data_IF_898735846994
#
_entry.id   IF_898735846994
#
_cell.length_a   1.000
_cell.length_b   1.000
_cell.length_c   1.000
_cell.angle_alpha   90.00
_cell.angle_beta   90.00
_cell.angle_gamma   90.00
#
_symmetry.space_group_name_H-M   'P 1'
#
loop_
_entity.id
_entity.type
_entity.pdbx_description
1 polymer ?
#
# COMPACT_ATOMS: atom_id res chain seq x y z
N UNK A 1 21.83 35.44 -4.62
CA UNK A 1 22.54 34.49 -3.73
C UNK A 1 22.20 32.91 -4.99
N UNK A 2 23.31 32.51 -4.93
CA UNK A 2 23.23 31.10 -5.63
C UNK A 2 22.35 29.97 -4.91
N UNK A 3 21.26 29.67 -5.03
CA UNK A 3 20.36 28.87 -4.34
C UNK A 3 20.66 27.01 -4.49
N UNK A 4 20.28 26.37 -3.66
CA UNK A 4 20.41 24.70 -3.88
C UNK A 4 19.76 24.43 -4.97
N UNK A 5 18.54 24.82 -5.43
CA UNK A 5 17.64 24.37 -6.77
C UNK A 5 18.17 25.62 -7.92
N UNK A 6 18.53 26.64 -7.68
CA UNK A 6 18.91 27.39 -8.82
C UNK A 6 19.56 26.41 -10.54
N UNK A 7 19.57 25.76 -10.51
CA UNK A 7 19.90 25.32 -11.97
C UNK A 7 18.22 24.30 -12.26
N UNK A 8 17.68 23.72 -11.25
CA UNK A 8 16.56 22.92 -11.92
C UNK A 8 15.27 24.44 -11.97
N UNK A 9 15.38 25.30 -11.08
CA UNK A 9 14.31 26.84 -11.07
C UNK A 9 14.54 27.11 -12.87
N UNK A 10 15.97 27.17 -13.13
CA UNK A 10 15.88 27.67 -14.73
C UNK A 10 15.23 26.92 -15.84
N UNK A 11 14.82 25.79 -15.81
CA UNK A 11 13.82 24.80 -16.54
C UNK A 11 12.45 25.53 -16.56
N UNK A 12 12.35 25.41 -18.03
CA UNK A 12 10.94 26.34 -18.32
C UNK A 12 9.69 25.56 -17.49
N UNK A 13 8.90 26.49 -17.00
CA UNK A 13 7.84 26.27 -16.58
C UNK A 13 7.88 25.49 -15.11
N UNK A 14 9.07 24.66 -14.75
CA UNK A 14 9.19 23.91 -13.44
C UNK A 14 9.21 25.04 -11.67
N UNK A 15 8.58 24.64 -11.23
CA UNK A 15 7.99 25.45 -9.61
C UNK A 15 8.55 24.31 -8.48
N UNK A 16 9.30 24.91 -8.20
CA UNK A 16 10.55 24.42 -7.30
C UNK A 16 9.03 24.15 -6.05
N UNK A 17 8.47 25.02 -5.66
CA UNK A 17 7.12 25.16 -4.54
C UNK A 17 6.27 23.85 -4.32
N UNK A 18 5.75 23.78 -6.16
CA UNK A 18 5.06 22.74 -6.55
C UNK A 18 6.08 20.98 -5.55
N UNK A 19 7.38 20.86 -6.17
CA UNK A 19 7.79 19.94 -5.17
C UNK A 19 7.99 19.94 -3.54
N UNK A 20 7.99 21.26 -3.10
CA UNK A 20 8.38 21.02 -1.90
C UNK A 20 7.17 20.70 -1.23
N UNK A 21 5.82 21.29 -1.50
CA UNK A 21 4.83 21.07 -1.22
C UNK A 21 4.29 19.42 -1.04
N UNK A 22 4.76 18.59 -2.00
CA UNK A 22 4.58 17.18 -2.37
C UNK A 22 4.60 16.83 -1.61
N UNK A 23 3.51 15.42 -1.42
CA UNK A 23 3.48 14.44 -0.33
C UNK A 23 3.60 13.32 -1.36
N UNK A 24 4.86 12.30 -0.92
CA UNK A 24 5.03 11.58 -1.66
C UNK A 24 5.08 9.80 -1.29
N UNK A 25 4.43 8.80 -1.01
CA UNK A 25 4.73 7.31 -0.86
C UNK A 25 5.33 6.95 -1.10
N UNK A 26 6.21 6.42 -0.77
CA UNK A 26 7.31 5.36 -1.47
C UNK A 26 6.94 3.63 -1.03
N UNK A 27 6.98 2.67 -1.76
CA UNK A 27 6.60 1.35 -1.51
C UNK A 27 7.17 0.58 -1.77
N UNK A 28 8.50 -0.12 -1.11
CA UNK A 28 9.59 -0.88 -1.49
C UNK A 28 10.50 0.09 -1.29
N UNK A 29 11.64 -0.18 -0.72
CA UNK A 29 12.91 0.54 -0.07
C UNK A 29 14.05 -0.07 -0.49
N UNK A 30 13.72 -1.07 -1.60
CA UNK A 30 14.84 -2.07 -2.48
C UNK A 30 15.79 -1.14 -3.31
N UNK A 31 16.20 -1.70 -4.22
CA UNK A 31 17.11 -1.41 -5.71
C UNK A 31 16.35 -0.23 -5.74
N UNK A 32 15.27 0.29 -6.62
CA UNK A 32 14.69 0.60 -6.95
C UNK A 32 13.86 2.01 -6.25
N UNK A 33 13.93 1.38 -4.98
CA UNK A 33 12.95 2.35 -4.00
C UNK A 33 14.45 3.07 -3.64
N UNK A 34 15.38 2.98 -3.36
CA UNK A 34 16.99 3.72 -2.65
C UNK A 34 17.23 4.82 -3.76
N UNK A 35 17.10 4.14 -5.33
CA UNK A 35 17.02 5.16 -6.66
C UNK A 35 16.17 6.37 -6.41
N UNK A 36 14.79 5.69 -6.73
CA UNK A 36 13.71 6.90 -6.30
C UNK A 36 13.86 7.70 -4.90
N UNK A 37 14.37 7.11 -3.89
CA UNK A 37 14.27 8.53 -2.40
C UNK A 37 15.42 9.18 -2.80
N UNK A 38 16.82 8.62 -3.57
CA UNK A 38 17.89 9.74 -3.88
C UNK A 38 17.53 10.55 -4.48
N UNK A 39 16.62 10.48 -6.00
CA UNK A 39 16.34 11.55 -7.07
C UNK A 39 15.16 12.44 -6.44
N UNK A 40 14.33 11.83 -5.30
CA UNK A 40 13.46 12.31 -4.72
C UNK A 40 14.03 13.79 -4.04
N UNK A 41 14.82 13.47 -3.00
CA UNK A 41 15.99 14.20 -2.05
C UNK A 41 16.82 15.35 -2.86
N UNK A 42 17.11 14.95 -4.03
CA UNK A 42 18.00 15.86 -4.75
C UNK A 42 17.41 16.95 -5.61
N UNK A 43 15.82 16.60 -5.71
CA UNK A 43 14.82 17.47 -6.32
C UNK A 43 14.09 18.39 -5.33
N UNK A 44 14.26 17.95 -4.40
CA UNK A 44 13.67 18.84 -3.13
C UNK A 44 12.37 18.70 -2.72
N UNK A 45 11.45 17.39 -2.42
CA UNK A 45 10.24 16.92 -2.23
C UNK A 45 10.23 16.88 -1.02
N UNK A 46 9.57 17.33 -0.80
CA UNK A 46 9.32 18.06 0.79
C UNK A 46 9.03 16.83 2.29
N UNK A 47 8.03 16.46 1.07
CA UNK A 47 7.38 14.90 2.38
C UNK A 47 7.34 14.08 1.62
N UNK A 48 8.32 12.45 2.59
CA UNK A 48 7.75 11.27 1.87
C UNK A 48 7.63 9.82 2.97
N UNK A 49 6.27 9.11 2.94
CA UNK A 49 6.45 8.36 3.46
C UNK A 49 6.82 7.05 2.92
N UNK A 50 7.78 5.87 3.70
CA UNK A 50 8.32 5.29 3.17
C UNK A 50 7.75 3.84 3.93
N UNK A 51 7.35 2.84 3.18
CA UNK A 51 7.10 1.53 3.31
C UNK A 51 7.80 0.29 3.34
N UNK A 52 8.61 -0.71 3.95
CA UNK A 52 8.96 -1.67 3.59
C UNK A 52 8.78 -2.73 5.01
N UNK A 53 9.09 -4.14 5.02
CA UNK A 53 8.97 -4.91 5.91
C UNK A 53 10.29 -5.56 6.13
N UNK A 54 11.39 -5.61 5.65
CA UNK A 54 12.95 -6.17 4.89
C UNK A 54 13.60 -5.32 6.11
N UNK A 55 14.54 -6.07 6.68
CA UNK A 55 15.41 -5.83 7.10
C UNK A 55 17.29 -5.34 5.90
N UNK A 56 17.98 -4.69 6.34
CA UNK A 56 19.17 -4.35 5.06
C UNK A 56 19.71 -5.28 5.29
N UNK A 57 20.58 -6.03 4.29
CA UNK A 57 21.25 -7.49 4.48
C UNK A 57 22.73 -7.11 3.38
N UNK A 58 23.40 -7.92 3.58
CA UNK A 58 25.13 -7.41 2.84
C UNK A 58 24.48 -7.59 1.47
N UNK A 59 23.67 -8.46 0.79
CA UNK A 59 23.13 -8.48 -0.50
C UNK A 59 22.40 -7.70 -1.02
N UNK A 60 22.14 -6.26 -0.20
CA UNK A 60 21.53 -5.76 -0.53
C UNK A 60 23.00 -4.05 -1.11
N UNK A 61 23.65 -4.01 -0.53
CA UNK A 61 24.90 -3.04 -0.78
C UNK A 61 25.61 -2.94 -2.10
N UNK A 62 25.25 -3.97 -3.11
CA UNK A 62 25.44 -4.27 -4.44
C UNK A 62 24.51 -3.28 -5.06
N UNK A 63 23.44 -2.73 -4.33
CA UNK A 63 22.33 -2.06 -5.58
C UNK A 63 21.42 -0.94 -4.88
N UNK A 64 22.00 -0.73 -3.85
CA UNK A 64 21.19 0.41 -2.72
C UNK A 64 22.19 1.67 -2.51
N UNK A 65 21.89 2.88 -2.81
CA UNK A 65 22.97 3.75 -2.79
C UNK A 65 22.68 4.26 -1.69
N UNK A 66 21.36 4.17 -0.62
CA UNK A 66 21.07 4.81 0.90
C UNK A 66 22.27 4.05 1.58
N UNK A 67 22.08 2.53 1.26
CA UNK A 67 22.46 2.27 2.43
C UNK A 67 23.68 1.63 3.04
N UNK A 68 24.69 1.58 3.67
CA UNK A 68 26.08 1.49 4.35
C UNK A 68 26.51 0.16 4.79
N UNK A 69 27.47 -0.07 4.99
CA UNK A 69 27.79 -1.35 5.50
C UNK A 69 27.30 -1.40 6.72
N UNK A 70 27.46 -0.40 7.96
CA UNK A 70 27.22 -0.90 9.09
C UNK A 70 25.55 -0.70 9.47
N UNK A 71 24.40 0.17 8.28
CA UNK A 71 23.25 -0.33 8.56
C UNK A 71 22.60 -2.01 8.16
N UNK A 72 23.76 -3.06 7.92
CA UNK A 72 23.39 -4.15 7.76
C UNK A 72 22.98 -4.77 9.01
N UNK A 73 21.31 -5.23 9.12
CA UNK A 73 20.59 -5.44 10.04
C UNK A 73 19.44 -4.54 10.72
N UNK A 74 19.31 -2.94 10.59
CA UNK A 74 18.52 -2.16 10.35
C UNK A 74 17.23 -2.25 9.61
N UNK A 75 15.92 -2.02 10.04
CA UNK A 75 14.81 -1.69 9.08
C UNK A 75 15.36 -1.06 7.75
N UNK A 76 14.92 -1.03 6.23
CA UNK A 76 15.57 -0.51 5.20
C UNK A 76 14.28 0.59 5.15
N UNK A 77 12.76 0.51 6.03
CA UNK A 77 12.06 1.71 5.88
C UNK A 77 12.46 2.76 6.67
N UNK A 78 13.10 2.54 7.86
CA UNK A 78 13.68 3.74 8.79
C UNK A 78 15.24 4.06 8.73
N UNK A 79 16.21 3.46 7.50
CA UNK A 79 17.11 4.22 6.95
C UNK A 79 16.86 4.55 6.06
N UNK A 80 16.05 4.41 5.46
CA UNK A 80 15.96 5.17 3.64
C UNK A 80 15.09 6.75 3.87
N UNK A 81 14.23 6.59 4.81
CA UNK A 81 13.76 7.98 5.46
C UNK A 81 15.11 8.57 6.32
N UNK A 82 15.83 8.34 6.88
CA UNK A 82 16.62 9.04 7.93
C UNK A 82 17.66 9.44 6.50
N UNK A 83 18.11 8.62 5.15
CA UNK A 83 18.77 9.46 4.25
C UNK A 83 18.89 10.21 3.39
N UNK A 84 17.00 9.98 2.96
CA UNK A 84 16.19 10.95 2.45
C UNK A 84 16.50 12.25 3.29
N UNK A 85 16.05 12.41 4.14
CA UNK A 85 16.56 13.60 4.56
C UNK A 85 17.74 14.10 4.93
N UNK A 86 18.87 13.35 5.36
CA UNK A 86 20.55 13.83 5.07
C UNK A 86 20.93 13.86 3.55
N UNK A 87 20.31 13.73 2.74
CA UNK A 87 20.56 14.41 1.26
C UNK A 87 19.35 15.19 0.59
N UNK A 88 18.45 15.50 1.40
CA UNK A 88 17.43 16.22 0.54
C UNK A 88 17.65 17.91 0.95
N UNK A 89 17.70 18.23 -0.53
CA UNK A 89 18.35 19.53 -0.76
C UNK A 89 17.26 20.79 -0.02
N UNK A 90 16.08 20.48 0.09
CA UNK A 90 15.40 21.04 1.35
C UNK A 90 15.29 21.00 2.73
N UNK A 91 15.42 21.91 3.49
CA UNK A 91 15.91 21.91 4.99
C UNK A 91 14.64 21.88 6.06
N UNK A 92 13.84 21.75 5.15
CA UNK A 92 12.22 22.02 5.82
C UNK A 92 11.83 20.24 5.34
N UNK A 93 12.30 19.55 4.65
CA UNK A 93 11.96 18.11 3.95
C UNK A 93 11.47 17.44 5.45
N UNK A 94 10.28 16.43 5.23
CA UNK A 94 10.12 15.87 6.54
C UNK A 94 9.71 14.38 5.82
N UNK A 95 9.90 13.21 6.80
CA UNK A 95 9.23 11.59 6.58
C UNK A 95 9.33 10.85 7.26
N UNK A 96 8.24 10.33 7.12
CA UNK A 96 7.61 9.40 8.19
C UNK A 96 8.31 7.96 7.57
N UNK A 97 7.90 6.53 8.20
CA UNK A 97 8.54 5.36 7.87
C UNK A 97 7.27 4.24 8.21
N UNK A 98 6.88 3.26 7.84
CA UNK A 98 6.28 2.07 8.02
C UNK A 98 6.95 0.86 8.03
N UNK A 99 7.81 0.09 9.23
CA UNK A 99 7.70 -0.89 9.01
C UNK A 99 7.46 -2.43 9.42
N UNK A 100 6.36 -2.68 8.11
CA UNK A 100 5.10 -3.99 8.13
C UNK A 100 5.23 -4.49 7.07
N UNK A 101 4.17 -5.42 7.06
CA UNK A 101 2.94 -5.64 5.30
C UNK A 101 1.95 -4.45 5.44
N UNK A 102 2.33 -3.69 4.50
CA UNK A 102 1.23 -2.62 3.95
C UNK A 102 -0.06 -3.17 3.90
N UNK A 103 0.25 -4.32 3.02
CA UNK A 103 -1.62 -5.06 2.70
C UNK A 103 -2.05 -5.45 4.44
N UNK A 104 -1.56 -5.60 5.60
CA UNK A 104 -2.19 -6.05 6.67
C UNK A 104 -2.10 -4.97 7.67
N UNK A 105 -0.91 -4.19 8.01
CA UNK A 105 -0.99 -3.90 9.17
C UNK A 105 -0.96 -1.67 9.11
N UNK A 106 -1.01 -1.55 7.80
CA UNK A 106 -1.80 0.41 7.58
C UNK A 106 -2.92 0.13 6.73
N UNK A 107 -3.45 1.51 7.06
CA UNK A 107 -4.71 1.52 6.37
C UNK A 107 -4.70 2.14 4.88
N UNK A 108 -5.54 2.50 4.20
CA UNK A 108 -5.50 2.97 3.11
C UNK A 108 -5.58 4.68 3.62
N UNK A 109 -6.21 4.82 4.81
CA UNK A 109 -6.16 6.40 4.93
C UNK A 109 -4.60 6.64 4.78
N UNK A 110 -3.57 6.51 4.75
CA UNK A 110 -2.16 6.45 4.61
C UNK A 110 -2.05 7.65 2.97
N UNK A 111 -2.40 6.60 2.03
CA UNK A 111 -2.40 6.93 0.52
C UNK A 111 -3.38 7.87 0.53
N UNK A 112 -4.73 8.36 1.29
CA UNK A 112 -5.38 9.04 1.03
C UNK A 112 -4.65 10.70 1.18
N UNK A 113 -4.22 10.44 2.06
CA UNK A 113 -3.27 11.89 2.22
C UNK A 113 -2.03 12.31 1.58
N UNK A 114 -1.45 11.41 0.98
CA UNK A 114 -0.26 11.57 -0.46
C UNK A 114 -0.85 12.44 -1.62
N UNK A 115 -0.27 12.83 -2.52
CA UNK A 115 -0.70 13.48 -3.32
C UNK A 115 -0.32 12.39 -4.42
N UNK A 116 0.59 11.24 -4.40
CA UNK A 116 1.20 10.53 -5.39
C UNK A 116 1.89 9.19 -4.43
N UNK A 117 1.87 8.12 -5.01
CA UNK A 117 2.60 6.48 -4.63
C UNK A 117 3.28 6.17 -5.53
N UNK A 118 4.61 5.80 -5.15
CA UNK A 118 5.46 4.94 -6.05
C UNK A 118 5.95 3.90 -5.68
N UNK A 119 5.28 3.09 -6.39
CA UNK A 119 5.38 1.19 -6.04
C UNK A 119 6.91 0.65 -6.45
N UNK A 120 7.84 0.18 -5.72
CA UNK A 120 9.30 -0.36 -6.18
C UNK A 120 9.24 -1.69 -5.16
N UNK A 121 8.34 -2.74 -6.00
CA UNK A 121 8.05 -4.11 -5.29
C UNK A 121 8.62 -4.68 -6.19
N UNK A 122 8.58 -6.03 -5.61
CA UNK A 122 9.50 -7.41 -6.61
C UNK A 122 8.24 -8.42 -6.77
N UNK A 123 6.85 -8.11 -6.41
CA UNK A 123 5.96 -9.18 -6.40
C UNK A 123 4.71 -8.58 -6.70
N UNK A 124 4.17 -9.03 -8.12
CA UNK A 124 2.48 -8.63 -8.74
C UNK A 124 1.23 -8.27 -8.29
N UNK A 125 1.47 -8.96 -6.82
CA UNK A 125 0.48 -8.89 -5.66
C UNK A 125 0.09 -7.62 -4.77
N UNK A 126 1.26 -7.20 -4.56
CA UNK A 126 1.24 -6.05 -3.67
C UNK A 126 0.92 -4.52 -4.74
N UNK A 127 1.64 -5.14 -6.03
CA UNK A 127 1.62 -4.23 -7.57
C UNK A 127 -0.11 -4.06 -7.28
N UNK A 128 -0.95 -5.29 -7.76
CA UNK A 128 -2.46 -4.94 -7.69
C UNK A 128 -3.11 -4.39 -6.62
N UNK A 129 -2.57 -4.42 -5.43
CA UNK A 129 -3.08 -3.87 -4.34
C UNK A 129 -2.86 -2.48 -3.96
N UNK A 130 -1.87 -1.98 -4.39
CA UNK A 130 -1.89 -0.38 -4.30
C UNK A 130 -2.13 0.29 -5.31
N UNK A 131 -2.11 -0.24 -6.89
CA UNK A 131 -2.91 0.21 -8.06
C UNK A 131 -4.34 -0.02 -7.45
N UNK A 132 -5.09 -1.04 -7.02
CA UNK A 132 -6.17 -0.96 -7.08
C UNK A 132 -6.83 0.58 -6.02
N UNK A 133 -6.29 0.44 -4.81
CA UNK A 133 -6.20 1.35 -3.52
C UNK A 133 -5.58 2.89 -4.45
N UNK A 134 -4.87 2.58 -4.83
CA UNK A 134 -4.60 4.70 -5.41
C UNK A 134 -6.23 4.60 -6.37
N UNK A 135 -6.67 3.49 -7.37
CA UNK A 135 -7.90 3.83 -8.33
C UNK A 135 -9.45 3.96 -7.04
N UNK A 136 -9.29 3.67 -6.32
CA UNK A 136 -10.27 3.56 -5.46
C UNK A 136 -10.89 4.87 -4.59
N UNK A 137 -8.82 5.78 -4.47
CA UNK A 137 -9.18 6.74 -3.53
C UNK A 137 -8.42 7.98 -4.80
N UNK A 138 -8.51 7.63 -5.36
CA UNK A 138 -8.59 8.57 -7.08
C UNK A 138 -7.10 9.30 -6.66
N UNK A 139 -5.72 8.58 -6.84
CA UNK A 139 -4.54 8.71 -6.59
C UNK A 139 -3.56 8.19 -7.47
N UNK A 140 -2.75 9.09 -7.87
CA UNK A 140 -1.58 8.94 -9.38
C UNK A 140 -1.10 7.70 -8.33
N UNK A 141 -0.38 6.68 -9.75
CA UNK A 141 0.41 5.53 -9.29
C UNK A 141 1.21 5.56 -10.13
N UNK A 142 2.63 5.20 -9.72
CA UNK A 142 3.67 5.13 -10.53
C UNK A 142 4.52 3.59 -10.01
N UNK A 143 4.08 2.87 -10.83
CA UNK A 143 4.73 1.60 -10.93
C UNK A 143 6.08 1.24 -11.54
N UNK A 144 7.32 1.10 -10.77
CA UNK A 144 8.83 0.39 -11.56
C UNK A 144 8.82 -1.33 -11.10
N UNK A 145 9.36 -1.21 -12.49
CA UNK A 145 9.63 -3.31 -12.64
C UNK A 145 11.27 -2.98 -13.21
N UNK A 146 11.98 -4.23 -12.12
CA UNK A 146 13.77 -4.33 -13.02
C UNK A 146 13.52 -5.53 -12.83
N UNK A 147 14.45 -5.95 -13.72
CA UNK A 147 14.86 -7.89 -14.33
C UNK A 147 16.11 -7.77 -14.66
N UNK A 148 17.22 -8.46 -14.34
CA UNK A 148 18.67 -8.41 -14.96
C UNK A 148 19.15 -6.62 -15.33
N UNK A 149 18.37 -6.49 -17.02
CA UNK A 149 19.06 -5.40 -17.66
C UNK A 149 18.11 -4.73 -17.94
N UNK A 150 16.47 -5.23 -17.85
CA UNK A 150 15.57 -4.84 -18.12
C UNK A 150 15.00 -3.86 -16.91
N UNK A 151 14.17 -2.94 -17.79
CA UNK A 151 13.29 -2.32 -16.54
C UNK A 151 12.01 -1.98 -17.22
N UNK A 152 10.72 -1.30 -16.92
CA UNK A 152 9.60 -0.71 -17.10
C UNK A 152 9.30 0.26 -16.08
N UNK A 153 8.42 1.32 -16.44
CA UNK A 153 7.52 2.38 -15.36
C UNK A 153 6.55 2.15 -16.36
N UNK A 154 5.30 2.12 -15.56
CA UNK A 154 3.81 2.64 -15.65
C UNK A 154 3.46 3.23 -15.18
N UNK A 155 2.98 4.63 -15.37
CA UNK A 155 2.24 5.48 -14.60
C UNK A 155 0.52 5.58 -14.72
N UNK A 156 -0.57 5.84 -13.75
CA UNK A 156 -1.94 5.47 -13.72
C UNK A 156 -1.93 6.77 -12.94
N UNK A 157 -3.65 8.00 -13.55
CA UNK A 157 -3.78 8.81 -12.91
C UNK A 157 -4.70 9.07 -11.67
N UNK A 158 -4.83 7.33 -11.18
CA UNK A 158 -6.35 6.75 -10.51
C UNK A 158 -7.37 7.19 -10.97
N UNK A 159 -7.90 7.49 -11.87
CA UNK A 159 -8.97 8.12 -12.22
C UNK A 159 -9.60 6.56 -13.17
N UNK A 160 -11.45 6.87 -12.99
CA UNK A 160 -11.85 5.12 -13.90
C UNK A 160 -11.37 5.45 -15.33
N UNK A 161 -11.46 6.43 -16.09
CA UNK A 161 -10.90 6.51 -17.43
C UNK A 161 -9.69 6.28 -17.97
N UNK A 162 -8.74 5.93 -16.78
CA UNK A 162 -6.95 5.46 -16.73
C UNK A 162 -7.22 4.15 -16.92
N UNK A 163 -6.22 3.61 -17.35
CA UNK A 163 -5.78 2.17 -17.50
C UNK A 163 -5.52 2.03 -15.93
N UNK A 164 -5.57 1.38 -14.78
CA UNK A 164 -4.93 0.67 -13.94
C UNK A 164 -3.66 -0.17 -14.21
N UNK A 165 -2.80 -0.68 -13.14
CA UNK A 165 -2.14 -2.09 -13.08
C UNK A 165 -2.49 -2.69 -13.71
N UNK A 166 -3.61 -3.74 -13.00
CA UNK A 166 -4.40 -4.66 -13.65
C UNK A 166 -4.42 -4.71 -15.12
N UNK A 167 -4.82 -3.51 -15.59
CA UNK A 167 -5.43 -3.58 -17.14
C UNK A 167 -4.26 -3.88 -17.92
N UNK A 168 -2.95 -3.70 -17.48
CA UNK A 168 -1.57 -3.64 -18.07
C UNK A 168 -1.34 -6.08 -18.51
N UNK A 169 -2.18 -6.32 -17.75
CA UNK A 169 -2.15 -7.64 -17.32
C UNK A 169 -3.31 -8.40 -18.38
N UNK A 170 -2.67 -9.43 -18.73
CA UNK A 170 -3.76 -10.44 -19.20
C UNK A 170 -4.83 -11.26 -17.75
N UNK A 171 -5.96 -11.54 -18.12
CA UNK A 171 -6.82 -12.08 -17.22
C UNK A 171 -6.18 -13.53 -16.56
N UNK A 172 -5.05 -14.41 -17.27
CA UNK A 172 -4.60 -15.37 -16.64
C UNK A 172 -3.43 -15.08 -15.47
N UNK A 173 -2.94 -13.82 -16.11
CA UNK A 173 -1.77 -13.52 -15.20
C UNK A 173 -2.45 -12.64 -13.96
N UNK A 174 -3.36 -11.80 -14.02
CA UNK A 174 -3.68 -11.16 -12.71
C UNK A 174 -4.43 -12.14 -12.15
N UNK A 175 -5.12 -13.43 -12.50
CA UNK A 175 -5.49 -14.89 -12.05
C UNK A 175 -4.61 -15.20 -11.33
N UNK A 176 -3.63 -15.53 -11.80
CA UNK A 176 -2.38 -15.87 -11.73
C UNK A 176 -1.77 -15.37 -10.17
N UNK A 177 -1.87 -13.91 -10.50
CA UNK A 177 -1.36 -12.92 -8.93
C UNK A 177 -2.35 -13.08 -8.06
N UNK A 178 -3.45 -13.22 -8.26
CA UNK A 178 -4.44 -13.48 -6.91
C UNK A 178 -4.35 -14.71 -6.52
N UNK A 179 -4.25 -15.63 -7.10
CA UNK A 179 -4.53 -17.44 -6.70
C UNK A 179 -3.07 -17.26 -5.28
N UNK A 180 -2.11 -16.92 -5.89
CA UNK A 180 -1.12 -16.82 -5.16
C UNK A 180 -1.40 -16.35 -3.55
N UNK A 181 -1.98 -15.63 -3.49
CA UNK A 181 -2.77 -14.87 -2.24
C UNK A 181 -3.16 -15.78 -1.43
N UNK A 182 -4.61 -16.29 -2.51
CA UNK A 182 -5.35 -17.87 -1.72
C UNK A 182 -4.63 -18.84 -1.02
N UNK A 183 -3.46 -19.34 -1.72
CA UNK A 183 -2.61 -20.41 -1.30
C UNK A 183 -1.80 -20.44 -0.28
N UNK A 184 -1.69 -18.98 0.13
CA UNK A 184 0.02 -18.60 0.82
C UNK A 184 -0.52 -18.12 2.26
N UNK A 185 -0.31 -19.68 3.04
CA UNK A 185 -0.01 -19.99 4.40
C UNK A 185 1.41 -19.51 4.48
N UNK A 186 1.85 -18.96 5.82
CA UNK A 186 3.48 -18.41 5.96
C UNK A 186 4.60 -19.44 5.02
N UNK A 187 4.33 -20.72 5.45
CA UNK A 187 5.17 -21.50 4.83
C UNK A 187 5.50 -21.07 2.87
N UNK A 188 4.55 -20.97 2.68
CA UNK A 188 4.67 -20.59 0.78
C UNK A 188 5.48 -19.71 0.70
N UNK A 189 4.87 -18.28 1.25
CA UNK A 189 6.10 -16.84 1.46
C UNK A 189 7.35 -17.40 1.69
N UNK A 190 7.83 -18.13 3.08
CA UNK A 190 9.27 -18.69 2.88
C UNK A 190 9.79 -19.14 1.92
N UNK A 191 8.59 -20.56 0.99
CA UNK A 191 9.33 -20.83 0.17
C UNK A 191 9.75 -19.90 -1.11
N UNK A 192 8.29 -19.03 -1.11
CA UNK A 192 9.08 -17.99 -2.40
C UNK A 192 9.77 -17.36 -2.09
N UNK A 193 10.24 -16.47 -0.93
CA UNK A 193 11.21 -15.41 -0.88
C UNK A 193 12.49 -16.58 -0.75
N UNK A 194 13.01 -17.92 -0.86
CA UNK A 194 13.92 -19.05 -0.81
C UNK A 194 13.88 -19.25 -2.94
N UNK A 195 12.63 -19.13 -3.24
CA UNK A 195 12.55 -19.85 -4.57
C UNK A 195 12.79 -18.61 -5.97
N UNK A 196 13.56 -18.03 -5.72
CA UNK A 196 14.22 -17.21 -6.36
C UNK A 196 14.28 -15.11 -6.36
N UNK A 197 15.19 -15.04 -5.86
CA UNK A 197 15.46 -13.31 -5.76
C UNK A 197 15.40 -12.92 -7.70
N UNK A 198 14.66 -12.02 -8.13
CA UNK A 198 14.79 -11.87 -9.22
C UNK A 198 15.99 -11.03 -9.02
N UNK A 199 16.74 -11.66 -10.35
CA UNK A 199 18.24 -11.09 -10.63
C UNK A 199 18.20 -9.50 -10.63
N UNK A 200 18.74 -8.89 -9.82
CA UNK A 200 18.81 -7.57 -10.38
C UNK A 200 20.43 -6.63 -9.90
N UNK A 201 20.26 -5.04 -10.67
CA UNK A 201 21.35 -4.60 -11.01
C UNK A 201 21.05 -2.72 -10.58
N UNK A 202 21.62 -2.26 -9.84
CA UNK A 202 21.43 -0.38 -9.85
C UNK A 202 21.24 0.10 -10.81
N UNK A 203 22.11 -0.69 -12.03
CA UNK A 203 21.97 0.26 -12.89
C UNK A 203 20.39 0.25 -14.17
N UNK A 204 19.86 -1.19 -14.01
CA UNK A 204 18.51 -0.49 -14.16
C UNK A 204 17.27 -0.23 -13.46
N UNK A 205 17.75 -0.69 -12.39
CA UNK A 205 17.22 0.29 -10.91
C UNK A 205 17.18 1.85 -11.07
N UNK A 206 18.73 2.17 -11.55
CA UNK A 206 18.96 3.99 -11.48
C UNK A 206 17.85 4.66 -12.40
N UNK A 207 17.96 3.34 -13.56
CA UNK A 207 17.48 3.91 -15.56
C UNK A 207 15.74 3.96 -14.65
N UNK A 208 15.07 3.05 -14.38
CA UNK A 208 13.87 3.01 -13.99
C UNK A 208 13.19 4.31 -13.14
N UNK A 209 14.23 4.58 -11.76
CA UNK A 209 13.98 5.10 -10.59
C UNK A 209 13.83 6.47 -11.40
N UNK A 210 14.72 7.42 -12.84
CA UNK A 210 15.01 8.35 -13.23
C UNK A 210 13.40 8.48 -13.93
N UNK A 211 13.62 8.00 -14.50
CA UNK A 211 12.08 8.27 -15.30
C UNK A 211 10.82 7.80 -14.87
N UNK A 212 10.53 7.40 -13.42
CA UNK A 212 9.63 7.06 -12.67
C UNK A 212 9.66 8.82 -11.64
N UNK A 213 11.11 9.35 -11.39
CA UNK A 213 10.87 10.77 -10.12
C UNK A 213 10.42 11.79 -11.53
N UNK A 214 11.02 11.72 -12.82
CA UNK A 214 10.44 12.37 -14.31
C UNK A 214 9.07 12.86 -14.06
N UNK A 215 8.28 11.52 -14.19
CA UNK A 215 7.02 11.46 -14.36
C UNK A 215 6.16 11.82 -13.09
N UNK A 216 6.36 12.11 -11.20
CA UNK A 216 6.57 12.01 -10.04
C UNK A 216 6.74 13.78 -10.54
N UNK A 217 7.58 14.57 -10.57
CA UNK A 217 7.23 15.86 -10.99
C UNK A 217 6.31 16.55 -11.98
N UNK A 218 6.25 15.53 -13.10
CA UNK A 218 5.24 16.75 -14.45
C UNK A 218 3.52 15.89 -13.49
N UNK A 219 3.76 14.93 -12.76
CA UNK A 219 2.40 14.78 -11.95
C UNK A 219 1.50 15.95 -11.11
N UNK A 220 2.85 16.06 -9.87
CA UNK A 220 3.02 17.12 -8.75
C UNK A 220 2.42 18.03 -9.59
N UNK A 221 3.24 18.71 -10.70
CA UNK A 221 3.31 20.38 -11.29
C UNK A 221 2.10 20.52 -12.07
N UNK A 222 1.47 19.07 -12.38
CA UNK A 222 -0.40 19.54 -13.05
C UNK A 222 -1.14 18.99 -12.05
N UNK A 223 -0.89 18.67 -11.01
CA UNK A 223 -1.93 18.68 -9.77
C UNK A 223 -2.24 19.72 -9.24
N UNK A 224 -0.79 20.68 -8.95
CA UNK A 224 -0.92 21.83 -8.09
C UNK A 224 -0.80 23.34 -9.08
N UNK A 225 -1.05 22.98 -10.20
CA UNK A 225 -1.31 23.87 -10.85
C UNK A 225 -1.97 23.00 -12.95
N UNK A 226 -3.13 23.14 -12.59
CA UNK A 226 -3.46 22.29 -13.80
C UNK A 226 -3.39 23.11 -14.89
N UNK A 227 -3.13 24.46 -15.33
CA UNK A 227 -2.79 25.17 -16.75
C UNK A 227 -1.11 25.08 -16.72
N UNK A 228 -0.53 24.20 -16.18
CA UNK A 228 0.95 23.89 -16.02
C UNK A 228 1.51 24.37 -17.21
N UNK A 229 2.48 24.71 -18.22
CA UNK A 229 3.02 24.16 -19.52
C UNK A 229 4.31 23.37 -19.15
N UNK A 230 4.22 22.83 -18.28
CA UNK A 230 5.05 21.61 -18.15
C UNK A 230 4.66 20.64 -18.86
N UNK A 231 5.73 19.95 -19.19
CA UNK A 231 5.71 18.52 -20.44
C UNK A 231 4.32 17.80 -19.10
N UNK A 232 3.24 17.44 -20.01
CA UNK A 232 2.64 16.42 -19.11
C UNK A 232 2.44 14.79 -18.68
N UNK A 233 2.24 14.27 -17.48
CA UNK A 233 2.82 12.83 -17.19
C UNK A 233 1.77 12.13 -18.31
N UNK A 234 2.40 10.69 -18.51
CA UNK A 234 2.03 9.99 -19.60
C UNK A 234 0.99 8.73 -18.81
N UNK A 235 0.00 9.18 -18.17
CA UNK A 235 -1.22 8.28 -17.46
C UNK A 235 -1.62 7.19 -18.65
N UNK A 236 -1.46 5.95 -18.46
CA UNK A 236 -2.09 4.52 -19.10
C UNK A 236 -0.89 4.34 -19.98
N UNK A 237 0.58 4.86 -19.68
CA UNK A 237 1.60 4.22 -20.92
C UNK A 237 2.66 3.73 -19.32
N UNK A 238 3.24 2.44 -20.56
CA UNK A 238 4.13 2.06 -19.76
C UNK A 238 5.63 1.84 -20.63
N UNK A 239 6.67 2.47 -19.92
CA UNK A 239 8.22 2.32 -20.77
C UNK A 239 8.84 1.40 -20.35
N UNK A 240 8.64 0.92 -21.32
CA UNK A 240 9.63 -0.48 -20.82
C UNK A 240 10.98 -0.44 -21.72
N UNK A 241 11.92 -0.74 -21.12
CA UNK A 241 13.41 -1.02 -22.00
C UNK A 241 13.77 -2.60 -21.65
N UNK A 242 14.14 -2.31 -23.18
CA UNK A 242 14.86 -4.15 -23.17
C UNK A 242 16.21 -4.03 -24.02
N UNK A 243 17.19 -4.49 -22.88
CA UNK A 243 18.50 -4.65 -22.73
C UNK A 243 19.48 -5.44 -23.56
N UNK A 244 18.81 -6.26 -24.41
CA UNK A 244 19.14 -6.93 -25.42
C UNK A 244 19.33 -6.34 -26.58
N UNK A 245 18.18 -5.42 -27.27
CA UNK A 245 18.33 -5.02 -28.23
C UNK A 245 18.45 -3.42 -27.74
N UNK A 246 19.06 -2.95 -26.61
CA UNK A 246 18.94 -1.39 -26.49
C UNK A 246 17.87 -0.24 -26.81
N UNK A 247 16.65 -0.93 -26.43
CA UNK A 247 15.61 -0.05 -27.27
C UNK A 247 14.35 -0.28 -25.76
N UNK A 248 13.95 1.12 -25.86
CA UNK A 248 12.82 1.81 -25.44
C UNK A 248 11.59 1.67 -25.98
N UNK A 249 10.71 1.20 -25.85
CA UNK A 249 9.29 1.39 -26.28
C UNK A 249 8.66 2.02 -24.98
N UNK A 250 7.46 2.68 -25.78
CA UNK A 250 6.38 3.55 -25.29
C UNK A 250 5.13 2.44 -25.41
N UNK A 251 4.02 2.14 -24.59
CA UNK A 251 3.13 0.82 -24.68
C UNK A 251 2.26 1.85 -24.47
N UNK A 252 0.75 1.82 -24.93
CA UNK A 252 -0.69 2.92 -24.00
C UNK A 252 -1.42 1.18 -23.97
N UNK A 253 -1.98 1.34 -22.66
CA UNK A 253 -2.61 0.65 -22.21
C UNK A 253 -4.16 1.69 -22.03
N UNK A 254 -5.12 0.66 -22.95
CA UNK A 254 -6.27 1.43 -22.60
C UNK A 254 -7.01 0.52 -21.42
N UNK A 255 -8.56 0.82 -20.79
CA UNK A 255 -9.23 0.90 -19.95
C UNK A 255 -9.39 -0.60 -20.33
N UNK A 256 -9.34 -1.90 -19.78
CA UNK A 256 -9.79 -2.88 -19.69
C UNK A 256 -11.24 -3.34 -19.27
N UNK A 257 -12.30 -3.37 -20.74
CA UNK A 257 -13.79 -3.29 -19.86
C UNK A 257 -14.24 -4.45 -18.81
N UNK A 258 -13.23 -5.41 -18.79
CA UNK A 258 -13.36 -6.57 -18.01
C UNK A 258 -12.93 -6.20 -16.59
N UNK A 259 -12.42 -4.99 -16.57
CA UNK A 259 -11.09 -5.02 -15.41
C UNK A 259 -11.87 -4.42 -13.97
N UNK A 260 -12.03 -5.01 -12.75
CA UNK A 260 -13.02 -5.14 -11.79
C UNK A 260 -12.42 -4.10 -10.85
N UNK A 261 -11.34 -2.95 -11.16
CA UNK A 261 -10.65 -2.03 -10.70
C UNK A 261 -10.57 -0.98 -10.98
N UNK A 262 -11.73 -0.42 -11.34
CA UNK A 262 -12.30 0.57 -12.33
C UNK A 262 -13.64 1.89 -11.24
N UNK A 263 -13.56 1.55 -9.65
CA UNK A 263 -14.62 1.72 -9.10
C UNK A 263 -13.63 2.67 -7.99
N UNK A 264 -13.96 3.43 -7.68
CA UNK A 264 -13.61 4.48 -6.44
C UNK A 264 -15.19 5.35 -5.30
N UNK A 265 -14.68 5.57 -3.89
CA UNK A 265 -15.09 5.85 -3.01
C UNK A 265 -16.16 7.10 -3.29
N UNK A 266 -15.62 8.18 -4.24
CA UNK A 266 -16.82 8.95 -4.94
C UNK A 266 -17.87 9.04 -5.36
N UNK A 267 -17.90 7.74 -5.95
CA UNK A 267 -19.16 7.55 -6.48
C UNK A 267 -20.14 6.44 -5.21
N UNK A 268 -19.24 6.52 -4.57
CA UNK A 268 -20.54 5.99 -3.36
C UNK A 268 -20.54 7.03 -2.11
N UNK A 269 -20.27 7.90 -2.50
CA UNK A 269 -20.47 9.37 -1.54
C UNK A 269 -19.58 9.63 -0.50
N UNK A 270 -17.89 9.35 -0.88
CA UNK A 270 -17.09 9.92 -0.39
C UNK A 270 -16.57 9.00 0.63
N UNK A 271 -15.15 9.44 1.06
CA UNK A 271 -14.62 9.36 2.29
C UNK A 271 -14.99 10.18 3.51
N UNK A 272 -15.17 9.63 4.78
CA UNK A 272 -15.72 10.68 5.79
C UNK A 272 -14.35 10.67 6.56
N UNK A 273 -13.90 11.95 7.30
CA UNK A 273 -12.98 11.73 8.68
C UNK A 273 -13.54 11.29 9.44
N UNK A 274 -13.12 10.73 10.74
CA UNK A 274 -13.52 10.54 11.86
C UNK A 274 -13.01 10.42 13.22
N UNK A 275 -13.04 10.85 14.39
CA UNK A 275 -12.08 10.23 15.54
C UNK A 275 -12.12 9.43 15.93
N UNK A 276 -12.54 8.10 15.36
CA UNK A 276 -12.56 6.83 15.47
C UNK A 276 -11.00 6.23 15.29
N UNK A 277 -10.72 5.67 16.25
CA UNK A 277 -9.04 5.15 16.19
C UNK A 277 -9.53 3.70 16.04
N UNK A 278 -8.08 2.73 15.64
CA UNK A 278 -8.46 1.27 15.90
C UNK A 278 -8.11 0.86 17.39
N UNK A 279 -7.48 1.62 17.85
CA UNK A 279 -7.44 1.18 19.59
C UNK A 279 -8.87 1.34 20.05
N UNK A 280 -10.08 2.16 19.57
CA UNK A 280 -11.14 2.00 20.30
C UNK A 280 -11.95 0.36 20.25
N UNK A 281 -12.44 0.24 21.39
CA UNK A 281 -13.56 -1.05 21.28
C UNK A 281 -14.88 -0.90 20.19
N UNK A 282 -14.94 -2.10 19.90
CA UNK A 282 -16.18 -2.32 19.06
C UNK A 282 -17.41 -1.51 19.23
N UNK A 283 -17.61 -1.98 20.53
CA UNK A 283 -18.85 -1.71 20.83
C UNK A 283 -18.77 -0.05 20.78
N UNK A 284 -17.76 0.55 21.25
CA UNK A 284 -17.71 2.00 21.08
C UNK A 284 -17.35 3.13 19.82
N UNK A 285 -17.28 2.13 18.91
CA UNK A 285 -17.03 2.99 17.68
C UNK A 285 -18.48 2.92 16.94
N UNK A 286 -19.27 1.53 16.90
CA UNK A 286 -20.63 1.19 16.92
C UNK A 286 -21.49 2.40 17.37
N UNK A 287 -21.11 2.73 18.76
CA UNK A 287 -22.39 3.14 19.52
C UNK A 287 -22.40 4.91 18.70
N UNK A 288 -20.82 5.58 18.45
CA UNK A 288 -20.30 6.53 18.08
C UNK A 288 -21.17 6.56 16.76
N UNK A 289 -20.79 5.68 15.77
CA UNK A 289 -21.51 5.63 14.07
C UNK A 289 -23.09 5.97 14.47
N UNK A 290 -23.80 4.84 15.46
CA UNK A 290 -25.05 5.15 15.87
C UNK A 290 -25.52 6.40 16.40
N UNK A 291 -24.85 7.16 16.86
CA UNK A 291 -25.36 8.52 17.63
C UNK A 291 -24.89 9.78 16.28
N UNK A 292 -23.89 9.41 15.65
CA UNK A 292 -23.53 10.30 14.68
C UNK A 292 -24.09 10.15 13.33
N UNK A 293 -25.20 8.95 13.25
CA UNK A 293 -26.24 8.68 11.75
C UNK A 293 -27.52 8.34 11.76
N UNK A 294 -27.67 7.95 13.65
CA UNK A 294 -28.98 8.15 13.93
C UNK A 294 -29.69 6.33 13.24
N UNK A 295 -28.58 5.53 12.90
CA UNK A 295 -28.67 3.76 12.64
C UNK A 295 -28.09 3.34 12.90
N UNK A 296 -28.39 1.87 13.29
CA UNK A 296 -27.87 0.88 13.36
C UNK A 296 -26.69 0.40 12.18
N UNK A 297 -25.01 0.21 12.31
CA UNK A 297 -24.51 -0.35 11.31
C UNK A 297 -24.06 -1.70 11.76
N UNK A 298 -23.37 -2.14 10.27
CA UNK A 298 -22.39 -3.41 10.67
C UNK A 298 -21.36 -2.99 10.11
N UNK A 299 -19.98 -3.45 10.80
CA UNK A 299 -18.81 -3.19 9.96
C UNK A 299 -18.36 -4.14 9.15
N UNK A 300 -18.16 -4.10 7.58
CA UNK A 300 -17.69 -4.76 6.29
C UNK A 300 -15.99 -5.41 7.09
N UNK A 301 -16.02 -6.44 7.19
CA UNK A 301 -14.69 -6.95 7.37
C UNK A 301 -13.81 -7.53 5.95
N UNK A 302 -14.53 -7.86 4.44
CA UNK A 302 -14.65 -8.36 3.51
C UNK A 302 -14.48 -7.01 2.57
N UNK A 303 -13.97 -7.17 2.21
CA UNK A 303 -13.72 -5.93 0.98
C UNK A 303 -13.01 -6.94 -0.53
N UNK A 304 -13.73 -6.97 -1.10
CA UNK A 304 -13.20 -7.91 -2.49
C UNK A 304 -11.63 -7.02 -2.55
N UNK A 305 -10.52 -6.73 -1.65
CA UNK A 305 -9.75 -6.05 -2.27
C UNK A 305 -8.54 -7.48 -2.42
N UNK A 306 -7.86 -7.47 -3.59
CA UNK A 306 -6.80 -8.08 -4.31
C UNK A 306 -5.66 -8.64 -3.22
N UNK A 307 -5.45 -8.36 -2.09
CA UNK A 307 -4.40 -8.88 -1.01
C UNK A 307 -5.16 -9.20 0.67
N UNK A 308 -6.28 -8.94 0.72
CA UNK A 308 -6.74 -9.08 2.30
C UNK A 308 -7.89 -9.71 2.28
N UNK A 309 -8.36 -10.84 2.40
CA UNK A 309 -9.58 -11.08 3.02
C UNK A 309 -9.51 -10.91 4.45
N UNK A 310 -10.08 -10.10 4.83
CA UNK A 310 -9.65 -9.71 6.28
C UNK A 310 -10.95 -10.13 6.72
N UNK A 311 -11.17 -11.20 7.53
CA UNK A 311 -12.12 -12.26 8.09
C UNK A 311 -11.40 -12.30 9.62
N UNK A 312 -12.58 -12.37 10.59
CA UNK A 312 -12.48 -12.78 11.79
C UNK A 312 -12.41 -14.58 12.40
N UNK A 313 -11.67 -14.99 12.58
CA UNK A 313 -12.15 -16.11 12.63
C UNK A 313 -12.59 -16.76 14.12
N UNK A 314 -13.37 -17.16 14.86
CA UNK A 314 -13.92 -17.72 16.06
C UNK A 314 -13.28 -18.96 16.14
N UNK A 315 -13.65 -20.00 15.63
CA UNK A 315 -13.53 -21.09 15.99
C UNK A 315 -12.58 -21.89 14.45
N UNK A 316 -11.47 -23.03 14.95
CA UNK A 316 -11.37 -23.68 13.81
C UNK A 316 -11.61 -25.60 14.33
N UNK A 317 -11.45 -26.03 13.85
CA UNK A 317 -11.48 -27.41 14.08
C UNK A 317 -10.11 -28.51 13.21
N UNK A 318 -9.82 -29.36 14.39
CA UNK A 318 -8.32 -30.10 14.11
C UNK A 318 -8.84 -31.52 12.91
N UNK A 319 -8.37 -31.23 11.99
CA UNK A 319 -8.55 -32.00 11.00
C UNK A 319 -8.52 -33.62 11.15
N UNK A 320 -7.50 -34.11 12.41
CA UNK A 320 -7.27 -35.15 12.71
C UNK A 320 -8.33 -35.54 13.91
N UNK A 321 -8.70 -35.03 14.67
CA UNK A 321 -10.02 -35.32 16.11
C UNK A 321 -11.06 -34.83 16.05
N UNK A 322 -11.27 -33.60 15.18
CA UNK A 322 -12.27 -32.84 14.94
C UNK A 322 -12.81 -32.01 16.26
N UNK A 323 -11.67 -32.07 16.99
CA UNK A 323 -11.51 -31.13 18.19
C UNK A 323 -11.76 -29.70 17.92
N UNK A 324 -12.42 -28.61 18.33
CA UNK A 324 -12.77 -27.80 18.16
C UNK A 324 -11.69 -26.46 18.98
N UNK A 325 -11.49 -25.51 18.19
CA UNK A 325 -9.81 -25.09 18.52
C UNK A 325 -10.13 -23.64 18.49
N UNK A 326 -10.65 -23.05 19.63
CA UNK A 326 -10.71 -21.37 19.99
C UNK A 326 -9.38 -21.01 19.60
N UNK A 327 -10.01 -19.66 18.40
CA UNK A 327 -8.91 -19.25 17.95
C UNK A 327 -8.88 -17.87 18.31
N UNK A 328 -10.10 -17.11 18.03
CA UNK A 328 -10.43 -15.47 18.45
C UNK A 328 -9.41 -14.37 17.90
N UNK A 329 -9.24 -15.00 16.86
CA UNK A 329 -7.96 -13.94 15.95
C UNK A 329 -8.41 -13.68 14.84
N UNK A 330 -7.66 -12.42 14.13
CA UNK A 330 -7.93 -12.45 12.68
C UNK A 330 -7.20 -12.92 11.46
N UNK A 331 -7.63 -13.41 10.26
CA UNK A 331 -6.71 -13.35 9.10
C UNK A 331 -5.65 -12.86 9.03
N UNK A 332 -4.50 -13.12 8.45
CA UNK A 332 -4.00 -14.36 8.47
C UNK A 332 -4.03 -15.24 9.67
N UNK A 333 -4.25 -16.53 10.32
CA UNK A 333 -3.50 -17.45 11.12
C UNK A 333 -2.48 -17.57 11.29
N UNK A 334 -1.83 -17.73 12.33
CA UNK A 334 -0.32 -18.07 12.34
C UNK A 334 -0.62 -19.89 12.97
N UNK A 335 0.66 -20.40 12.66
CA UNK A 335 1.12 -21.73 13.11
C UNK A 335 0.59 -22.28 14.49
N UNK A 336 0.81 -20.82 15.79
CA UNK A 336 0.48 -20.92 17.11
C UNK A 336 -0.52 -20.92 17.20
N UNK A 337 -2.14 -20.29 16.47
CA UNK A 337 -3.16 -20.28 16.68
C UNK A 337 -3.82 -21.38 16.46
N UNK A 338 -2.96 -22.67 15.94
CA UNK A 338 -3.65 -23.81 15.30
C UNK A 338 -3.33 -24.97 15.94
N UNK A 339 -2.66 -24.49 17.24
CA UNK A 339 -2.48 -26.19 18.13
C UNK A 339 -3.74 -26.57 18.40
N UNK A 340 -4.02 -27.56 18.63
CA UNK A 340 -4.72 -28.57 18.90
C UNK A 340 -4.19 -29.26 20.42
N UNK A 341 -5.28 -29.02 21.49
CA UNK A 341 -5.00 -29.16 23.01
C UNK A 341 -4.67 -31.04 23.01
N UNK A 342 -5.60 -31.12 22.40
CA UNK A 342 -5.56 -32.93 22.12
C UNK A 342 -4.73 -33.50 21.25
N UNK A 343 -4.52 -33.35 19.92
CA UNK A 343 -3.13 -34.11 19.64
C UNK A 343 -1.72 -33.66 20.34
N UNK A 344 -1.11 -32.12 20.22
CA UNK A 344 -0.40 -31.82 21.18
C UNK A 344 0.66 -31.92 19.65
N UNK A 345 -0.20 -31.08 18.81
CA UNK A 345 1.19 -31.06 17.90
C UNK A 345 0.12 -29.81 16.71
N UNK A 346 0.83 -29.33 15.55
CA UNK A 346 0.49 -28.24 14.58
C UNK A 346 -0.11 -29.57 13.56
N UNK A 347 -1.56 -29.51 13.71
CA UNK A 347 -2.36 -30.71 13.21
C UNK A 347 -3.13 -29.69 12.11
N UNK A 348 -3.20 -29.90 10.51
CA UNK A 348 -3.95 -29.17 9.76
C UNK A 348 -5.42 -29.06 10.54
N UNK A 349 -5.93 -27.85 10.25
CA UNK A 349 -7.05 -27.11 10.85
C UNK A 349 -7.88 -26.92 9.43
N UNK A 350 -9.43 -26.93 9.98
CA UNK A 350 -10.80 -26.79 9.08
C UNK A 350 -11.21 -25.75 9.34
N UNK A 351 -11.00 -24.28 8.77
CA UNK A 351 -11.79 -23.37 8.92
C UNK A 351 -13.44 -23.83 8.83
N UNK A 352 -14.22 -23.50 10.07
CA UNK A 352 -15.61 -24.01 9.67
C UNK A 352 -16.36 -22.82 9.57
N UNK A 353 -18.08 -22.29 9.39
CA UNK A 353 -18.46 -21.24 9.24
C UNK A 353 -18.46 -20.27 10.25
N UNK A 354 -17.25 -20.20 11.08
CA UNK A 354 -17.37 -19.70 12.56
C UNK A 354 -15.99 -18.50 11.79
N UNK A 355 -16.08 -17.88 10.76
CA UNK A 355 -15.50 -17.26 9.81
C UNK A 355 -16.67 -16.46 9.73
N UNK A 356 -16.04 -14.72 10.31
CA UNK A 356 -16.86 -13.59 10.88
C UNK A 356 -16.46 -12.73 9.27
N UNK A 357 -17.30 -12.22 8.28
CA UNK A 357 -17.26 -11.14 7.20
C UNK A 357 -17.79 -9.49 7.61
N UNK A 358 -18.50 -9.75 8.70
CA UNK A 358 -19.28 -8.61 9.15
C UNK A 358 -19.21 -8.74 10.71
N UNK A 359 -18.76 -6.96 11.60
CA UNK A 359 -19.18 -6.91 12.69
C UNK A 359 -20.07 -6.42 13.37
N UNK A 360 -21.01 -6.41 14.23
CA UNK A 360 -22.42 -5.85 14.34
C UNK A 360 -21.95 -5.87 15.92
N UNK A 361 -22.87 -4.93 16.41
CA UNK A 361 -23.66 -5.33 17.67
C UNK A 361 -24.39 -6.56 18.02
N UNK A 362 -24.20 -7.13 18.77
CA UNK A 362 -24.73 -8.41 19.13
C UNK A 362 -24.71 -8.95 20.48
N UNK A 363 -26.08 -9.10 20.94
CA UNK A 363 -26.26 -9.20 22.40
C UNK A 363 -24.97 -10.96 22.58
N UNK A 364 -25.15 -11.94 21.83
CA UNK A 364 -24.82 -13.06 21.93
C UNK A 364 -23.01 -13.55 21.64
N UNK A 365 -22.61 -11.99 21.47
CA UNK A 365 -20.94 -11.66 21.16
C UNK A 365 -20.46 -10.95 21.94
N UNK A 366 -20.54 -10.67 23.26
CA UNK A 366 -19.97 -9.83 23.77
C UNK A 366 -18.74 -9.71 23.92
N UNK A 367 -17.83 -10.79 24.21
CA UNK A 367 -16.28 -10.64 23.78
C UNK A 367 -15.67 -10.17 22.76
N UNK A 368 -16.38 -9.82 21.44
CA UNK A 368 -16.54 -9.02 20.49
C UNK A 368 -16.01 -7.81 20.68
N UNK A 369 -17.57 -7.44 21.41
CA UNK A 369 -17.26 -5.66 21.63
C UNK A 369 -16.59 -5.74 22.59
N UNK A 370 -15.99 -6.37 23.25
CA UNK A 370 -14.82 -5.86 24.28
C UNK A 370 -13.44 -6.00 23.48
N UNK A 371 -12.91 -6.44 22.29
CA UNK A 371 -11.92 -6.11 20.86
C UNK A 371 -11.78 -4.84 20.73
N UNK A 372 -10.44 -4.45 20.57
CA UNK A 372 -10.61 -3.45 19.51
C UNK A 372 -10.20 -3.37 18.14
N UNK A 373 -10.29 -2.35 17.11
CA UNK A 373 -10.86 -2.55 16.35
C UNK A 373 -9.29 -3.03 15.62
N UNK A 374 -8.35 -2.76 16.22
CA UNK A 374 -6.73 -3.56 15.73
C UNK A 374 -6.84 -4.76 15.99
N UNK A 375 -7.21 -5.26 17.43
CA UNK A 375 -7.72 -6.57 17.30
C UNK A 375 -8.05 -7.32 16.50
N UNK A 376 -9.24 -6.67 16.12
CA UNK A 376 -10.59 -7.14 15.33
C UNK A 376 -9.64 -7.47 13.53
N UNK A 377 -8.55 -7.12 13.48
CA UNK A 377 -7.67 -6.88 12.24
C UNK A 377 -7.85 -5.22 11.37
N UNK A 378 -8.16 -4.56 11.56
CA UNK A 378 -9.11 -3.33 11.38
C UNK A 378 -7.47 -2.89 11.47
N UNK A 379 -6.41 -1.87 10.45
CA UNK A 379 -5.51 -1.93 10.95
C UNK A 379 -5.78 0.00 11.07
N UNK A 380 -4.38 0.60 11.87
CA UNK A 380 -4.87 2.13 12.22
C UNK A 380 -4.56 2.84 10.46
N UNK A 381 -5.49 3.82 10.81
CA UNK A 381 -5.98 4.86 9.58
C UNK A 381 -6.46 3.90 8.40
N UNK A 382 -7.46 3.19 8.69
CA UNK A 382 -8.17 2.46 7.40
C UNK A 382 -9.45 2.58 7.48
N UNK A 383 -9.96 2.89 6.34
CA UNK A 383 -10.90 3.24 5.41
C UNK A 383 -12.01 1.60 5.79
N UNK A 384 -13.05 2.56 7.12
CA UNK A 384 -14.05 1.22 7.32
C UNK A 384 -15.17 1.31 6.65
N UNK A 385 -15.63 0.08 5.90
CA UNK A 385 -16.74 0.32 5.74
C UNK A 385 -17.97 0.17 6.34
N UNK A 386 -18.90 0.77 6.74
CA UNK A 386 -20.24 0.87 7.38
C UNK A 386 -21.47 0.74 6.84
N UNK A 387 -22.01 -1.08 7.06
CA UNK A 387 -23.18 -0.59 5.73
C UNK A 387 -24.43 -0.89 6.94
N UNK A 388 -25.20 -0.09 6.63
CA UNK A 388 -26.75 -0.36 7.35
C UNK A 388 -27.45 -1.42 7.48
N UNK A 389 -27.68 -1.79 8.78
CA UNK A 389 -28.00 -3.42 8.90
C UNK A 389 -29.53 -4.43 8.71
N UNK A 390 -30.12 -2.83 8.35
CA UNK A 390 -31.49 -3.25 8.05
C UNK A 390 -31.67 -3.59 6.56
N UNK A 391 -29.96 -3.38 5.70
CA UNK A 391 -30.11 -3.68 4.37
C UNK A 391 -30.57 -2.53 3.25
N UNK A 392 -31.34 -0.99 4.43
CA UNK A 392 -31.66 -0.66 2.98
C UNK A 392 -30.74 1.08 3.30
N UNK A 393 -30.72 1.67 2.42
CA UNK A 393 -29.88 2.22 2.20
C UNK A 393 -27.71 2.16 1.49
N UNK A 394 -27.43 3.35 1.63
CA UNK A 394 -26.04 3.20 1.24
C UNK A 394 -24.70 3.10 2.19
N UNK A 395 -23.23 2.10 2.24
CA UNK A 395 -22.43 2.25 2.97
C UNK A 395 -21.92 3.54 3.46
N UNK A 396 -21.33 3.75 4.73
CA UNK A 396 -20.24 4.78 4.97
C UNK A 396 -19.27 4.57 4.57
N UNK A 397 -18.21 5.32 3.87
CA UNK A 397 -16.63 5.08 4.42
C UNK A 397 -16.23 5.76 5.69
N UNK A 398 -15.50 4.81 6.48
CA UNK A 398 -15.02 6.32 7.62
C UNK A 398 -13.55 5.92 7.52
N UNK A 399 -12.50 6.72 7.89
CA UNK A 399 -11.44 6.94 7.82
C UNK A 399 -11.16 6.58 9.23
N UNK A 400 -10.31 6.39 9.54
CA UNK A 400 -10.09 6.20 11.26
C UNK A 400 -9.00 7.61 11.46
N UNK A 401 -9.07 8.59 11.63
CA UNK A 401 -8.39 9.86 11.69
C UNK A 401 -8.06 9.95 12.96
N UNK A 402 -8.49 8.94 14.13
CA UNK A 402 -8.09 8.87 15.70
C UNK A 402 -7.08 8.55 15.93
N UNK A 403 -6.12 7.56 14.41
CA UNK A 403 -4.70 7.15 14.64
C UNK A 403 -3.77 8.03 13.54
N UNK A 404 -3.72 9.31 13.28
CA UNK A 404 -3.27 9.93 12.19
C UNK A 404 -2.12 10.51 12.82
N UNK A 405 -2.02 11.24 14.44
CA UNK A 405 -0.66 11.53 14.89
C UNK A 405 0.22 10.08 15.39
N UNK A 406 0.02 9.34 15.13
CA UNK A 406 0.56 8.16 15.44
C UNK A 406 1.27 7.35 14.34
N UNK A 407 0.83 7.08 13.14
CA UNK A 407 0.81 7.02 11.86
C UNK A 407 1.92 7.93 10.89
N UNK A 408 1.14 8.76 10.99
CA UNK A 408 1.59 10.00 9.96
C UNK A 408 2.36 11.54 10.58
N UNK A 409 3.40 11.32 12.27
CA UNK A 409 3.94 12.08 13.21
C UNK A 409 3.67 14.22 12.05
N UNK A 410 4.76 13.41 11.23
CA UNK A 410 5.50 14.56 10.42
C UNK A 410 4.82 14.64 9.02
N UNK A 411 3.64 14.31 8.68
CA UNK A 411 2.96 14.88 7.89
C UNK A 411 2.26 16.63 7.65
N UNK A 412 3.03 17.31 6.41
CA UNK A 412 2.94 18.90 6.66
C UNK A 412 0.92 18.71 6.54
N UNK A 413 0.57 20.16 7.11
CA UNK A 413 -1.12 20.13 7.12
C UNK A 413 -1.30 20.42 5.41
#
# INVERSE_FOLDING_TARGET
>A
METKTDRQERIPHFEQASIRNAKVMVVGAGASGNEVLKNLALIGFGYIFVADFDDISTSNLSRTVLFRADDVGKRKSATAAERFLEMNIEDTAKADSFDGDLCQKIGEGVIRHMDLVIGCMDNEQTRLYLSNICQLLNKPYIDTGIGGFNWNVFAASGSADCACYACTLSPRQERAALNRVRNSCDVTRRKAAQAGHIPTIGISAGSAACLAVQEAVKIVHHQKNPDSHLCPPRFGWMSHFTAEENRLQNIFFPVRKSCPHHDNYEAHGGVQETLISAHWKLKDALAWVRTQYGRDYAIALYKDCVCAERSFVTTAYCKHCGEPIEVYRPQPLQDEDLLCAKCRGKQPVQLSNAVLKSLFDSSDEERLQELTLLELGIPLMHIVEFSPRDGNGESLYLELTGDREEVLPNLPE
#
